data_IF_604089119919
#
_entry.id   IF_604089119919
#
_cell.length_a   1.000
_cell.length_b   1.000
_cell.length_c   1.000
_cell.angle_alpha   90.00
_cell.angle_beta   90.00
_cell.angle_gamma   90.00
#
_symmetry.space_group_name_H-M   'P 1'
#
loop_
_entity.id
_entity.type
_entity.pdbx_description
1 polymer ?
#
# COMPACT_ATOMS: atom_id res chain seq x y z
N UNK A 1 -0.11 -4.83 10.65
CA UNK A 1 1.48 -4.37 10.71
C UNK A 1 2.44 -5.22 9.70
N UNK A 2 3.15 -4.44 8.44
CA UNK A 2 4.32 -5.45 7.99
C UNK A 2 5.38 -4.20 8.35
N UNK A 3 6.47 -4.75 8.50
CA UNK A 3 7.14 -3.86 8.81
C UNK A 3 8.80 -4.79 7.47
N UNK A 4 9.38 -3.59 7.19
CA UNK A 4 10.51 -4.71 5.95
C UNK A 4 10.57 -4.02 4.54
N UNK A 5 11.21 -4.01 3.69
CA UNK A 5 11.76 -3.92 2.91
C UNK A 5 10.73 -3.85 1.32
N UNK A 6 10.77 -2.85 1.07
CA UNK A 6 9.91 -1.93 -0.18
C UNK A 6 10.48 -3.68 -0.95
N UNK A 7 8.78 -3.53 -1.91
CA UNK A 7 9.57 -4.15 -3.14
C UNK A 7 9.73 -3.72 -4.20
N UNK A 8 9.99 -2.72 -4.07
CA UNK A 8 10.27 -1.35 -5.13
C UNK A 8 11.73 -1.42 -5.56
N UNK A 9 12.31 -1.14 -4.26
CA UNK A 9 13.81 -0.55 -4.05
C UNK A 9 14.47 -1.13 -2.70
N UNK A 10 13.93 -2.09 -1.79
CA UNK A 10 14.62 -2.86 -0.80
C UNK A 10 14.43 -1.82 0.41
N UNK A 11 14.62 -0.23 0.59
CA UNK A 11 14.27 0.62 1.66
C UNK A 11 12.93 -0.02 1.79
N UNK A 12 13.03 0.44 3.76
CA UNK A 12 12.70 0.32 4.78
C UNK A 12 11.38 0.34 4.84
N UNK A 13 10.20 0.19 4.71
CA UNK A 13 8.38 0.43 5.06
C UNK A 13 7.86 -0.22 6.00
N UNK A 14 6.89 0.59 5.94
CA UNK A 14 5.57 -0.08 7.16
C UNK A 14 4.65 -0.04 6.49
N UNK A 15 3.81 -1.06 6.60
CA UNK A 15 2.37 -0.93 6.05
C UNK A 15 1.12 -1.19 6.77
N UNK A 16 0.17 -0.64 7.12
CA UNK A 16 -0.72 -0.60 8.01
C UNK A 16 -1.88 -0.67 7.09
N UNK A 17 -2.45 -1.76 8.57
CA UNK A 17 -3.78 -1.63 8.14
C UNK A 17 -4.76 -1.44 9.35
N UNK A 18 -5.47 -0.18 8.96
CA UNK A 18 -6.84 0.38 9.46
C UNK A 18 -8.36 -0.13 8.98
N UNK A 19 -9.00 -0.48 10.22
CA UNK A 19 -10.19 -1.17 9.99
C UNK A 19 -11.34 -0.72 9.88
N UNK A 20 -10.96 0.55 10.11
CA UNK A 20 -12.47 1.99 10.18
C UNK A 20 -11.82 2.74 9.48
N UNK A 21 -12.65 3.76 8.65
CA UNK A 21 -12.09 4.61 8.26
C UNK A 21 -13.48 5.59 7.91
N UNK A 22 -13.19 7.01 8.41
CA UNK A 22 -13.81 8.05 8.13
C UNK A 22 -13.99 8.96 6.70
N UNK A 23 -13.59 7.90 5.68
CA UNK A 23 -13.64 8.51 4.15
C UNK A 23 -14.58 8.00 3.92
N UNK A 24 -15.72 9.19 3.29
CA UNK A 24 -17.15 9.32 3.06
C UNK A 24 -16.73 8.40 1.31
N UNK A 25 -15.92 8.93 0.24
CA UNK A 25 -15.42 8.31 -0.67
C UNK A 25 -15.24 6.45 -0.93
N UNK A 26 -14.56 5.91 0.20
CA UNK A 26 -15.02 4.28 0.40
C UNK A 26 -15.37 3.38 1.32
N UNK A 27 -16.42 4.45 1.90
CA UNK A 27 -17.27 4.06 3.10
C UNK A 27 -16.70 2.94 4.09
N UNK A 28 -17.12 1.75 4.20
CA UNK A 28 -16.25 0.99 5.24
C UNK A 28 -15.79 0.41 5.37
N UNK A 29 -14.76 0.78 3.88
CA UNK A 29 -13.70 -0.75 3.99
C UNK A 29 -12.31 -0.22 4.45
N UNK A 30 -12.06 -1.02 5.02
CA UNK A 30 -10.70 -1.05 5.61
C UNK A 30 -9.54 -0.11 4.84
N UNK A 31 -8.48 0.49 5.29
CA UNK A 31 -7.65 1.30 4.21
C UNK A 31 -6.15 0.70 5.17
N UNK A 32 -5.54 0.46 3.74
CA UNK A 32 -4.11 -0.20 3.97
C UNK A 32 -3.14 0.78 3.34
N UNK A 33 -2.23 1.50 4.36
CA UNK A 33 -1.89 2.79 4.56
C UNK A 33 0.05 2.15 4.24
N UNK A 34 1.06 2.49 3.13
CA UNK A 34 2.03 1.89 2.92
C UNK A 34 2.64 2.97 2.94
N UNK A 35 4.12 3.05 3.95
CA UNK A 35 4.47 4.53 4.33
C UNK A 35 6.52 4.35 4.41
N UNK A 36 7.04 5.10 4.08
CA UNK A 36 8.34 5.20 5.01
C UNK A 36 8.28 5.09 6.32
N UNK A 37 9.14 4.27 6.59
CA UNK A 37 9.55 3.19 8.16
C UNK A 37 9.96 4.74 9.45
N UNK A 38 11.18 4.86 8.25
CA UNK A 38 11.79 6.06 9.64
C UNK A 38 11.72 7.58 8.61
N UNK A 39 11.00 7.63 8.05
CA UNK A 39 10.43 9.44 7.69
C UNK A 39 9.12 9.80 7.72
N UNK A 40 9.03 10.60 8.16
CA UNK A 40 6.91 10.99 7.74
C UNK A 40 6.65 11.02 6.79
N UNK A 41 5.33 11.02 6.31
CA UNK A 41 4.79 11.03 4.80
C UNK A 41 5.33 12.26 4.22
N UNK A 42 4.70 13.36 4.97
CA UNK A 42 4.81 14.76 4.42
C UNK A 42 6.51 15.35 4.10
N UNK A 43 7.33 14.57 5.17
CA UNK A 43 8.72 14.45 5.11
C UNK A 43 9.38 13.98 3.70
N UNK A 44 8.72 12.94 3.31
CA UNK A 44 9.45 12.15 2.92
C UNK A 44 8.92 12.64 1.79
N UNK A 45 7.47 12.74 1.17
CA UNK A 45 7.33 13.60 0.37
C UNK A 45 8.09 15.31 -0.61
N UNK A 46 8.10 15.63 0.45
CA UNK A 46 8.49 16.85 0.48
C UNK A 46 10.30 16.87 -0.22
N UNK A 47 10.73 15.84 0.80
CA UNK A 47 12.39 15.77 -0.06
C UNK A 47 12.35 14.97 -0.80
N UNK A 48 11.34 14.24 -1.77
CA UNK A 48 11.77 13.30 -2.92
C UNK A 48 12.21 11.54 -1.74
N UNK A 49 11.99 11.71 -1.13
CA UNK A 49 12.77 10.23 -0.33
C UNK A 49 11.32 8.99 -0.33
N UNK A 50 10.22 9.77 -0.74
CA UNK A 50 8.86 8.55 -0.75
C UNK A 50 9.28 7.37 -1.99
N UNK A 51 10.41 7.54 -2.67
CA UNK A 51 10.88 6.00 -3.64
C UNK A 51 10.53 4.85 -3.16
N UNK A 52 10.50 4.66 -1.67
CA UNK A 52 10.59 3.27 -1.50
C UNK A 52 9.07 2.97 -1.33
N UNK A 53 8.21 3.79 -0.86
CA UNK A 53 6.41 4.20 -1.54
C UNK A 53 5.82 4.18 -2.57
N UNK A 54 6.63 4.96 -3.36
CA UNK A 54 5.43 5.66 -4.39
C UNK A 54 6.29 5.18 -5.57
N UNK A 55 7.78 4.58 -5.77
CA UNK A 55 8.16 4.37 -6.87
C UNK A 55 8.94 6.01 -7.72
N UNK A 56 8.46 5.50 -9.04
CA UNK A 56 8.76 7.10 -10.52
C UNK A 56 7.22 7.10 -10.90
N UNK A 57 6.13 7.09 -9.50
CA UNK A 57 5.28 7.92 -9.96
C UNK A 57 5.26 8.82 -10.85
N UNK A 58 4.38 9.13 -12.04
CA UNK A 58 4.31 10.10 -12.71
C UNK A 58 3.65 11.72 -12.08
N UNK A 59 2.92 11.66 -11.11
CA UNK A 59 2.05 12.56 -10.94
C UNK A 59 2.28 12.69 -9.53
N UNK A 60 3.84 12.51 -8.85
CA UNK A 60 3.95 12.69 -7.76
C UNK A 60 3.47 13.91 -7.14
N UNK A 61 4.32 14.96 -7.93
CA UNK A 61 4.24 16.45 -7.81
C UNK A 61 2.15 16.59 -7.37
N UNK A 62 1.80 16.15 -8.46
CA UNK A 62 0.10 16.45 -8.44
C UNK A 62 -0.19 15.47 -7.50
N UNK A 63 0.04 14.92 -6.72
CA UNK A 63 -0.41 13.53 -6.01
C UNK A 63 -1.70 14.53 -4.98
N UNK A 64 -3.06 13.82 -5.56
CA UNK A 64 -3.69 13.99 -4.50
C UNK A 64 -3.77 13.81 -3.07
N UNK A 65 -2.93 13.03 -2.36
CA UNK A 65 -2.89 12.63 -1.36
C UNK A 65 -2.32 14.05 -0.09
N UNK A 66 -3.37 14.08 0.72
CA UNK A 66 -2.39 15.14 1.84
C UNK A 66 -2.01 14.36 2.66
N UNK A 67 -0.43 14.28 2.96
CA UNK A 67 0.24 13.29 3.44
C UNK A 67 0.42 14.31 4.83
N UNK A 68 0.24 15.20 5.31
CA UNK A 68 -0.35 15.98 6.24
C UNK A 68 -1.42 15.84 7.57
N UNK A 69 -2.14 14.71 6.85
CA UNK A 69 -3.50 14.30 6.85
C UNK A 69 -3.59 12.75 7.70
N UNK A 70 -4.38 12.10 6.61
CA UNK A 70 -4.41 10.46 7.46
C UNK A 70 -3.40 9.82 7.42
N UNK A 71 -2.25 10.38 6.32
CA UNK A 71 -1.10 9.32 6.59
C UNK A 71 -0.17 9.46 7.37
N UNK A 72 -0.22 11.11 7.69
CA UNK A 72 0.43 11.58 8.86
C UNK A 72 0.19 10.83 10.32
N UNK A 73 -0.96 11.60 10.30
CA UNK A 73 -1.74 10.35 11.86
C UNK A 73 -1.37 9.09 12.13
N UNK A 74 -1.88 8.12 10.99
CA UNK A 74 -1.68 6.83 10.98
C UNK A 74 -0.17 6.33 11.32
N UNK A 75 1.15 7.13 10.75
CA UNK A 75 2.66 7.20 11.05
C UNK A 75 2.56 8.04 12.48
N UNK A 76 2.06 8.76 12.75
CA UNK A 76 2.74 9.08 14.01
C UNK A 76 1.60 7.88 15.59
N UNK A 77 0.53 7.10 15.13
CA UNK A 77 0.39 6.58 15.95
C UNK A 77 1.09 4.76 15.69
N UNK A 78 2.08 4.79 14.79
CA UNK A 78 2.29 3.37 14.72
C UNK A 78 3.89 3.92 15.36
N UNK A 79 4.50 5.42 15.22
CA UNK A 79 6.24 5.78 15.79
C UNK A 79 6.02 5.82 17.19
N UNK A 80 4.48 6.05 17.90
CA UNK A 80 3.80 5.71 18.95
C UNK A 80 3.67 4.10 19.88
N UNK A 81 4.08 2.91 19.08
CA UNK A 81 3.35 1.93 19.24
C UNK A 81 2.27 1.80 19.33
N UNK A 82 1.26 2.37 19.39
CA UNK A 82 0.04 1.97 19.26
C UNK A 82 -0.63 1.01 18.60
N UNK A 83 0.33 0.29 17.41
CA UNK A 83 0.15 -0.66 16.80
C UNK A 83 0.94 -2.05 17.25
N UNK A 84 1.83 -1.93 18.20
CA UNK A 84 2.15 -2.81 19.20
C UNK A 84 1.11 -3.69 19.79
N UNK A 85 1.89 -5.05 19.31
CA UNK A 85 0.48 -6.33 20.02
C UNK A 85 -0.76 -6.19 19.57
N UNK A 86 -1.09 -5.53 18.46
CA UNK A 86 -2.43 -5.23 18.00
C UNK A 86 -2.33 -6.64 16.23
N UNK A 87 -1.35 -7.56 16.43
CA UNK A 87 -1.01 -8.46 15.01
C UNK A 87 -0.36 -7.97 14.38
N UNK A 88 0.40 -8.86 13.27
CA UNK A 88 1.29 -8.76 12.53
C UNK A 88 1.15 -9.50 11.66
N UNK A 89 1.48 -9.36 9.87
CA UNK A 89 1.65 -10.24 9.21
C UNK A 89 2.34 -11.49 9.46
N UNK A 90 2.27 -13.03 9.71
CA UNK A 90 3.20 -13.41 9.25
C UNK A 90 3.73 -14.19 7.86
N UNK A 91 4.69 -13.88 7.34
CA UNK A 91 4.99 -14.81 6.83
C UNK A 91 6.10 -15.44 6.51
N UNK A 92 6.46 -16.45 5.35
CA UNK A 92 7.12 -17.77 5.17
C UNK A 92 8.30 -17.50 5.68
N UNK A 93 8.65 -16.29 5.27
CA UNK A 93 10.30 -15.82 5.24
C UNK A 93 10.69 -15.91 6.67
N UNK A 94 12.24 -15.91 7.46
CA UNK A 94 12.54 -16.46 8.51
C UNK A 94 12.28 -14.66 9.26
N UNK A 95 11.80 -14.84 10.43
CA UNK A 95 11.60 -13.76 11.42
C UNK A 95 12.37 -12.64 11.31
N UNK A 96 14.64 -12.63 11.38
CA UNK A 96 14.93 -11.85 11.08
C UNK A 96 14.99 -11.19 9.97
N UNK A 97 14.00 -10.91 9.19
CA UNK A 97 13.58 -10.02 7.71
C UNK A 97 12.78 -9.15 7.92
N UNK A 98 11.71 -9.28 9.02
CA UNK A 98 10.71 -8.27 9.37
C UNK A 98 9.76 -9.00 10.24
N UNK A 99 9.39 -7.55 11.31
CA UNK A 99 8.52 -8.29 12.61
C UNK A 99 7.25 -8.20 12.18
N UNK A 100 6.15 -9.38 11.66
CA UNK A 100 4.75 -9.26 11.60
C UNK A 100 4.34 -10.65 11.95
N UNK A 101 2.88 -10.24 12.01
CA UNK A 101 1.78 -11.53 12.59
C UNK A 101 0.44 -11.17 11.67
N UNK A 102 0.12 -11.85 11.18
CA UNK A 102 -1.33 -11.65 10.78
C UNK A 102 -2.41 -11.31 12.11
N UNK A 103 -3.48 -10.52 12.75
CA UNK A 103 -3.98 -10.91 13.72
C UNK A 103 -4.82 -12.46 13.36
N UNK A 104 -5.15 -12.72 14.59
CA UNK A 104 -6.35 -13.99 14.48
C UNK A 104 -7.45 -13.56 13.99
N UNK A 105 -7.54 -11.97 13.65
CA UNK A 105 -9.18 -11.03 13.12
C UNK A 105 -9.39 -11.92 11.62
N UNK A 106 -10.40 -12.52 11.64
CA UNK A 106 -11.50 -12.78 10.28
C UNK A 106 -11.18 -11.47 9.52
N UNK A 107 -10.55 -11.65 8.23
CA UNK A 107 -10.40 -10.72 7.68
C UNK A 107 -11.74 -10.85 6.56
N UNK A 108 -12.38 -11.98 6.48
CA UNK A 108 -12.59 -12.63 5.63
C UNK A 108 -14.34 -11.18 5.23
N UNK A 109 -14.88 -10.44 6.53
CA UNK A 109 -15.54 -9.73 6.26
C UNK A 109 -15.21 -8.29 5.79
N UNK A 110 -13.83 -7.95 5.86
CA UNK A 110 -13.45 -6.56 5.24
C UNK A 110 -13.33 -7.01 3.77
N UNK A 111 -14.14 -5.35 3.05
CA UNK A 111 -13.02 -4.63 2.33
C UNK A 111 -12.31 -3.86 2.43
N UNK A 112 -11.15 -4.06 1.72
CA UNK A 112 -9.75 -3.55 1.57
C UNK A 112 -9.78 -2.58 0.56
N UNK A 113 -9.24 -1.09 0.70
CA UNK A 113 -8.30 -0.38 -0.37
C UNK A 113 -6.83 -0.77 0.34
N UNK A 114 -6.34 -1.15 -0.75
CA UNK A 114 -4.65 -1.07 -0.87
C UNK A 114 -4.39 0.36 -1.59
N UNK A 115 -3.03 0.92 -0.55
CA UNK A 115 -2.64 1.96 -1.23
C UNK A 115 -3.42 3.34 -1.13
N UNK A 116 -4.43 3.08 0.16
CA UNK A 116 -4.31 4.62 0.84
C UNK A 116 -3.71 5.92 0.74
N UNK A 117 -2.75 5.65 1.04
CA UNK A 117 -1.05 6.27 0.80
C UNK A 117 -0.11 5.63 0.14
N UNK A 118 0.60 5.92 -0.56
CA UNK A 118 1.71 4.54 -1.33
C UNK A 118 0.84 3.66 -2.37
N UNK A 119 1.98 3.18 -3.35
CA UNK A 119 1.69 1.95 -3.75
C UNK A 119 1.73 0.81 -3.66
N UNK A 120 0.49 -0.04 -4.15
CA UNK A 120 0.72 -1.19 -3.50
C UNK A 120 2.00 -2.17 -3.88
N UNK A 121 2.57 -1.46 -5.27
CA UNK A 121 3.73 -2.37 -5.58
C UNK A 121 5.12 -2.26 -4.81
N UNK A 122 4.86 -1.27 -3.83
CA UNK A 122 5.39 -1.31 -2.69
C UNK A 122 5.83 -3.16 -1.45
N UNK A 123 5.10 -3.36 -2.10
CA UNK A 123 4.48 -4.64 -0.76
C UNK A 123 4.83 -6.17 -1.46
N UNK A 124 5.60 -7.00 -0.76
CA UNK A 124 5.99 -7.87 -1.08
C UNK A 124 4.92 -8.77 -1.82
N UNK A 125 4.77 -9.53 -2.43
CA UNK A 125 3.79 -10.07 -3.40
C UNK A 125 3.29 -11.29 -2.00
N UNK A 126 3.67 -12.22 -1.39
CA UNK A 126 3.57 -12.92 -0.44
C UNK A 126 2.29 -12.03 0.24
N UNK A 127 2.09 -10.91 1.07
CA UNK A 127 1.76 -10.55 1.62
C UNK A 127 0.27 -9.74 1.25
N UNK A 128 0.24 -8.99 -0.26
CA UNK A 128 -0.96 -9.05 -1.35
C UNK A 128 -1.71 -10.38 -1.33
N UNK A 129 -0.97 -11.45 -1.36
CA UNK A 129 -1.66 -12.66 -2.05
C UNK A 129 -2.43 -12.91 0.15
N UNK A 130 -1.44 -12.72 0.68
CA UNK A 130 -2.31 -13.22 2.52
C UNK A 130 -3.29 -12.59 2.27
N UNK A 131 -3.19 -10.77 2.20
CA UNK A 131 -4.43 -10.09 2.49
C UNK A 131 -5.57 -10.58 1.69
N UNK A 132 -5.27 -10.99 0.29
CA UNK A 132 -6.17 -10.87 -0.94
C UNK A 132 -7.21 -12.03 -0.80
N UNK A 133 -6.24 -13.07 -0.41
CA UNK A 133 -7.07 -14.70 -0.46
C UNK A 133 -7.98 -14.77 1.17
N UNK A 134 -7.68 -13.81 2.20
CA UNK A 134 -8.54 -13.96 3.19
C UNK A 134 -9.59 -13.12 3.14
N UNK A 135 -9.64 -11.40 2.75
CA UNK A 135 -10.72 -10.57 2.35
C UNK A 135 -12.16 -10.99 1.73
N UNK A 136 -12.41 -10.49 2.05
CA UNK A 136 -13.94 -10.04 1.43
C UNK A 136 -13.88 -10.05 -0.10
N UNK A 137 -13.34 -8.32 -0.14
CA UNK A 137 -13.33 -7.75 -1.19
C UNK A 137 -12.16 -6.80 -0.78
N UNK A 138 -11.43 -6.33 -2.60
CA UNK A 138 -10.35 -5.22 -2.48
C UNK A 138 -10.09 -4.45 -3.96
N UNK A 139 -9.68 -3.50 -3.64
CA UNK A 139 -9.33 -2.84 -4.67
C UNK A 139 -7.87 -1.57 -4.24
N UNK A 140 -7.59 -1.68 -4.86
CA UNK A 140 -6.07 -0.93 -5.53
C UNK A 140 -6.03 -0.12 -6.99
N UNK A 141 -4.77 0.64 -6.98
CA UNK A 141 -4.31 0.99 -8.40
C UNK A 141 -2.88 0.93 -8.31
N UNK A 142 -2.20 1.21 -9.43
CA UNK A 142 -0.57 1.09 -9.28
C UNK A 142 -0.16 2.27 -10.42
N UNK A 143 0.77 2.57 -10.23
CA UNK A 143 1.59 3.50 -11.31
C UNK A 143 2.67 2.39 -11.73
N UNK A 144 3.17 2.03 -10.85
CA UNK A 144 4.75 1.00 -11.05
C UNK A 144 3.96 -0.28 -12.29
N UNK A 145 2.65 -0.22 -12.74
CA UNK A 145 2.55 -1.02 -13.60
C UNK A 145 3.56 -1.69 -14.47
N UNK A 146 4.15 -0.53 -15.09
CA UNK A 146 5.66 -1.51 -16.22
C UNK A 146 6.10 -2.05 -15.44
N UNK A 147 6.42 -2.16 -14.26
CA UNK A 147 7.83 -2.60 -13.66
C UNK A 147 7.33 -3.80 -13.55
N UNK A 148 5.99 -3.40 -12.58
CA UNK A 148 5.68 -5.43 -12.01
C UNK A 148 4.85 -5.64 -12.43
N UNK A 149 4.05 -5.86 -13.97
CA UNK A 149 3.05 -6.60 -14.54
C UNK A 149 2.22 -7.71 -13.70
N UNK A 150 3.08 -8.91 -13.45
CA UNK A 150 2.25 -9.62 -12.17
C UNK A 150 1.41 -8.85 -10.88
N UNK A 151 0.63 -7.75 -10.63
CA UNK A 151 0.21 -7.24 -10.28
C UNK A 151 -1.25 -6.66 -10.64
N UNK A 152 -1.04 -7.49 -12.03
CA UNK A 152 -2.16 -7.02 -12.96
C UNK A 152 -3.38 -7.86 -12.61
N UNK A 153 -2.97 -9.10 -12.09
CA UNK A 153 -4.41 -10.01 -11.32
C UNK A 153 -4.60 -9.69 -9.74
N UNK A 154 -4.20 -8.41 -8.89
CA UNK A 154 -4.62 -7.86 -8.34
C UNK A 154 -5.22 -6.38 -8.17
N UNK A 155 -4.55 -5.55 -9.01
CA UNK A 155 -4.81 -3.95 -9.08
C UNK A 155 -5.08 -3.58 -10.65
N UNK A 156 -5.71 -2.21 -10.27
CA UNK A 156 -5.13 -1.67 -11.58
C UNK A 156 -4.79 -0.62 -12.35
N UNK A 157 -4.57 -0.55 -13.56
CA UNK A 157 -3.17 0.47 -13.30
C UNK A 157 -3.61 1.99 -13.48
N UNK A 158 -3.05 2.50 -12.23
CA UNK A 158 -3.49 3.94 -13.03
C UNK A 158 -2.10 4.78 -14.28
N UNK A 159 -3.31 5.11 -15.02
CA UNK A 159 -2.77 5.54 -16.51
C UNK A 159 -3.76 7.41 -16.54
N UNK A 160 -1.99 7.66 -17.17
CA UNK A 160 -2.42 9.10 -17.11
C UNK A 160 -3.35 9.92 -18.85
N UNK A 161 -3.21 8.97 -19.81
CA UNK A 161 -3.64 8.73 -21.41
C UNK A 161 -3.72 7.21 -21.45
N UNK A 162 -4.67 7.59 -22.63
CA UNK A 162 -5.09 7.12 -23.72
C UNK A 162 -3.86 5.78 -24.54
N UNK A 163 -3.08 6.40 -24.68
CA UNK A 163 -1.90 5.45 -24.82
C UNK A 163 -1.64 4.75 -23.84
N UNK A 164 -1.15 4.93 -23.07
CA UNK A 164 -1.00 4.63 -21.46
C UNK A 164 -1.76 3.56 -20.88
N UNK A 165 -3.53 3.69 -21.44
CA UNK A 165 -4.28 2.59 -21.15
C UNK A 165 -3.70 1.50 -22.21
N UNK A 166 -3.80 1.95 -23.53
CA UNK A 166 -3.58 0.86 -24.26
C UNK A 166 -2.54 0.02 -23.72
N UNK A 167 -1.30 0.52 -23.68
CA UNK A 167 -0.41 -0.49 -23.27
C UNK A 167 -0.67 -1.27 -22.01
N UNK A 168 -1.62 -0.88 -20.96
CA UNK A 168 -1.66 -1.76 -20.03
C UNK A 168 -2.63 -2.74 -19.86
N UNK A 169 -3.24 -2.45 -20.88
CA UNK A 169 -4.52 -3.58 -21.55
C UNK A 169 -3.50 -5.08 -21.90
N UNK A 170 -2.55 -4.18 -22.76
CA UNK A 170 -1.86 -5.47 -23.15
C UNK A 170 -0.79 -6.41 -22.37
N UNK A 171 -1.05 -5.78 -20.98
CA UNK A 171 -0.08 -6.47 -19.80
C UNK A 171 -1.43 -7.14 -19.14
N UNK A 172 -2.64 -7.23 -19.58
CA UNK A 172 -3.56 -7.71 -18.69
C UNK A 172 -4.18 -6.61 -17.60
N UNK A 173 -3.90 -5.50 -17.28
CA UNK A 173 -4.52 -4.70 -16.21
C UNK A 173 -5.68 -3.95 -16.46
N UNK A 174 -6.70 -3.85 -15.88
CA UNK A 174 -8.19 -3.58 -15.92
C UNK A 174 -7.33 -1.74 -15.43
N UNK A 175 -7.69 -0.47 -16.00
CA UNK A 175 -7.17 0.61 -16.10
C UNK A 175 -8.19 1.52 -15.16
N UNK A 176 -7.47 2.27 -14.33
CA UNK A 176 -8.05 4.04 -13.51
C UNK A 176 -7.38 4.99 -14.23
N UNK A 177 -8.43 6.16 -14.32
CA UNK A 177 -8.37 7.08 -15.00
C UNK A 177 -8.87 8.08 -13.98
#
# INVERSE_FOLDING_TARGET
VYEGPSAINGKPIVAILTLKSNNVKTGNMAQLWIMARDTAPHIAKKQGNDDAVCGDCPIKKECYVLTFQGPLSVWNAYKRGVYEGMGYFSSPIPKSLYKGRIPDRDLSQLSIRFGAYGDPAALPIWLINAITQNCKDFTGYTHSWKRFPGLSKYFMASVESLALKDKAKKLGFRTFR
#
